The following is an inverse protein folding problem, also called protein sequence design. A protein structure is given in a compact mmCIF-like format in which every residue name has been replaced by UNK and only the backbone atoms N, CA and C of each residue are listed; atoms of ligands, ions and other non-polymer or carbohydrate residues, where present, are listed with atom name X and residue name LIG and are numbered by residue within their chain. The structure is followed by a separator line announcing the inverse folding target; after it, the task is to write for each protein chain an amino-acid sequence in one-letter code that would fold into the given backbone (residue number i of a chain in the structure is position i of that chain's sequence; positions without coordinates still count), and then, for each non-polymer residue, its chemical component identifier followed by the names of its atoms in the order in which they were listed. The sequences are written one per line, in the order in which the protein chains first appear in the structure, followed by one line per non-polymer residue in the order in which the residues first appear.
data_IF_761300770942
#
_entry.id   IF_761300770942
#
_cell.length_a   1.000
_cell.length_b   1.000
_cell.length_c   1.000
_cell.angle_alpha   90.00
_cell.angle_beta   90.00
_cell.angle_gamma   90.00
#
_symmetry.space_group_name_H-M   'P 1'
#
loop_
_entity.id
_entity.type
_entity.pdbx_description
1 polymer ?
#
# COMPACT_ATOMS: atom_id res chain seq x y z
N UNK A 1 20.78 -20.00 -13.98
CA UNK A 1 20.03 -19.47 -14.29
C UNK A 1 19.38 -18.35 -13.59
N UNK A 2 20.15 -17.21 -12.94
CA UNK A 2 19.97 -16.29 -12.11
C UNK A 2 18.68 -15.12 -12.44
N UNK A 3 18.63 -15.05 -13.74
CA UNK A 3 17.51 -13.97 -14.93
C UNK A 3 16.32 -14.47 -14.61
N UNK A 4 15.86 -15.82 -14.66
CA UNK A 4 14.65 -16.05 -14.37
C UNK A 4 13.79 -15.78 -13.24
N UNK A 5 14.52 -16.04 -12.01
CA UNK A 5 14.08 -15.31 -10.36
C UNK A 5 13.58 -14.19 -10.62
N UNK A 6 14.29 -13.03 -10.87
CA UNK A 6 13.81 -11.80 -10.74
C UNK A 6 13.04 -11.43 -11.95
N UNK A 7 12.91 -11.81 -12.82
CA UNK A 7 11.36 -11.46 -14.02
C UNK A 7 10.13 -12.48 -13.49
N UNK A 8 10.11 -13.37 -12.76
CA UNK A 8 9.40 -14.31 -11.93
C UNK A 8 9.02 -13.18 -10.91
N UNK A 9 9.52 -12.99 -9.85
CA UNK A 9 9.32 -12.13 -8.71
C UNK A 9 8.45 -10.63 -9.25
N UNK A 10 9.11 -10.32 -10.60
CA UNK A 10 8.91 -8.66 -10.94
C UNK A 10 7.51 -8.96 -11.15
N UNK A 11 6.61 -10.07 -12.11
CA UNK A 11 5.98 -10.17 -12.82
C UNK A 11 4.90 -10.30 -11.30
N UNK A 12 5.48 -11.27 -10.54
CA UNK A 12 4.55 -11.54 -9.54
C UNK A 12 3.79 -10.43 -8.42
N UNK A 13 4.89 -9.81 -8.12
CA UNK A 13 4.90 -8.44 -7.85
C UNK A 13 3.67 -7.42 -8.78
N UNK A 14 3.31 -7.57 -9.96
CA UNK A 14 2.55 -6.92 -10.81
C UNK A 14 1.65 -6.98 -10.58
N UNK A 15 1.22 -8.18 -10.67
CA UNK A 15 -0.27 -9.01 -10.15
C UNK A 15 -0.77 -8.80 -8.72
N UNK A 16 0.01 -9.06 -7.65
CA UNK A 16 -0.14 -8.81 -6.70
C UNK A 16 -0.47 -7.43 -6.59
N UNK A 17 0.17 -6.60 -6.77
CA UNK A 17 0.16 -4.81 -7.17
C UNK A 17 -1.34 -4.75 -7.94
N UNK A 18 -1.82 -5.32 -8.98
CA UNK A 18 -3.21 -5.13 -9.77
C UNK A 18 -4.43 -5.71 -8.54
N UNK A 19 -3.76 -7.23 -8.24
CA UNK A 19 -5.23 -7.61 -7.10
C UNK A 19 -5.42 -6.12 -5.77
N UNK A 20 -3.98 -6.02 -4.93
CA UNK A 20 -3.82 -4.77 -4.03
C UNK A 20 -4.58 -3.94 -4.76
N UNK A 21 -4.95 -3.21 -5.96
CA UNK A 21 -5.54 -1.89 -6.19
C UNK A 21 -6.87 -2.29 -6.33
N UNK A 22 -7.88 -3.25 -6.41
CA UNK A 22 -9.02 -3.72 -6.73
C UNK A 22 -9.22 -4.30 -4.62
N UNK A 23 -8.56 -4.67 -3.99
CA UNK A 23 -8.92 -5.06 -2.24
C UNK A 23 -8.68 -4.16 -1.80
N UNK A 24 -7.73 -3.37 -2.10
CA UNK A 24 -7.35 -2.21 -0.51
C UNK A 24 -8.66 -1.21 -0.58
N UNK A 25 -9.07 -0.89 -1.54
CA UNK A 25 -10.23 0.27 -1.61
C UNK A 25 -11.28 -0.59 -0.77
N UNK A 26 -11.70 -1.54 -1.45
CA UNK A 26 -12.99 -2.38 -0.59
C UNK A 26 -12.85 -3.04 0.84
N UNK A 27 -11.46 -3.14 1.18
CA UNK A 27 -11.21 -3.64 2.28
C UNK A 27 -10.89 -2.21 3.11
N UNK A 28 -10.61 -1.01 2.88
CA UNK A 28 -10.21 0.44 3.75
C UNK A 28 -11.57 0.39 3.61
N UNK A 29 -12.52 1.06 2.67
CA UNK A 29 -13.87 1.25 2.83
C UNK A 29 -14.71 0.53 3.90
N UNK A 30 -15.18 -1.08 3.95
CA UNK A 30 -15.42 -1.55 5.03
C UNK A 30 -14.99 -1.70 6.10
N UNK A 31 -13.82 -1.74 6.35
CA UNK A 31 -13.34 -1.20 7.68
C UNK A 31 -13.64 0.38 8.42
N UNK A 32 -13.56 1.31 7.22
CA UNK A 32 -13.55 2.77 8.25
C UNK A 32 -15.08 2.47 8.23
N UNK A 33 -16.04 2.00 7.31
CA UNK A 33 -17.46 1.72 7.56
C UNK A 33 -18.06 0.94 9.16
N UNK A 34 -17.19 -0.36 9.58
CA UNK A 34 -17.29 -0.87 10.65
C UNK A 34 -16.41 0.18 11.62
N UNK A 35 -16.05 0.56 11.56
CA UNK A 35 -15.33 1.46 12.87
C UNK A 35 -15.51 2.90 13.04
N UNK A 36 -16.48 3.04 12.16
CA UNK A 36 -17.09 5.31 11.79
C UNK A 36 -17.23 5.58 13.30
N UNK A 37 -17.64 4.92 14.26
CA UNK A 37 -17.82 5.95 15.39
C UNK A 37 -16.67 5.88 16.36
N UNK A 38 -15.38 5.25 16.00
CA UNK A 38 -14.11 5.14 16.72
C UNK A 38 -13.59 6.23 15.95
N UNK A 39 -13.77 6.63 14.61
CA UNK A 39 -13.34 7.34 13.55
C UNK A 39 -13.23 8.99 14.38
N UNK A 40 -14.36 9.18 14.78
CA UNK A 40 -14.87 10.35 15.52
C UNK A 40 -14.06 11.18 16.67
N UNK A 41 -12.62 9.71 17.32
CA UNK A 41 -12.35 10.40 18.29
C UNK A 41 -10.79 9.65 17.25
N UNK A 42 -10.01 11.13 17.60
CA UNK A 42 -8.56 10.89 17.56
C UNK A 42 -7.75 10.19 18.25
N UNK A 43 -7.32 8.80 18.26
CA UNK A 43 -7.07 7.59 18.71
C UNK A 43 -5.78 6.97 18.11
N UNK A 44 -4.81 6.57 18.35
CA UNK A 44 -3.47 5.64 18.01
C UNK A 44 -3.96 4.73 16.46
N UNK A 45 -5.68 4.07 16.53
CA UNK A 45 -6.14 3.68 15.90
C UNK A 45 -6.20 4.40 14.58
N UNK A 46 -7.11 5.38 14.73
CA UNK A 46 -7.87 6.17 13.82
C UNK A 46 -6.42 7.13 12.87
N UNK A 47 -5.22 7.04 13.52
CA UNK A 47 -4.06 7.85 13.00
C UNK A 47 -3.58 6.53 12.02
N UNK A 48 -2.90 5.83 12.70
CA UNK A 48 -2.48 4.54 12.23
C UNK A 48 -3.00 4.05 10.60
N UNK A 49 -4.59 3.62 11.25
CA UNK A 49 -5.33 3.79 9.76
C UNK A 49 -5.71 4.85 9.12
N UNK A 50 -5.78 5.64 9.21
CA UNK A 50 -5.19 7.04 8.15
C UNK A 50 -4.15 7.26 7.28
N UNK A 51 -2.74 6.87 8.17
CA UNK A 51 -1.46 6.53 7.37
C UNK A 51 -1.59 5.09 6.30
N UNK A 52 -2.43 4.36 6.88
CA UNK A 52 -2.53 3.30 6.11
C UNK A 52 -3.35 3.34 4.77
N UNK A 53 -4.41 3.92 4.90
CA UNK A 53 -5.21 4.22 3.69
C UNK A 53 -4.45 5.14 2.90
N UNK A 54 -3.46 6.56 3.60
CA UNK A 54 -2.67 7.48 2.35
C UNK A 54 -1.38 6.54 1.68
N UNK A 55 -0.94 5.73 2.51
CA UNK A 55 0.49 5.37 1.84
C UNK A 55 -0.52 4.05 0.59
N UNK A 56 -1.38 3.23 1.40
CA UNK A 56 -1.64 2.28 0.15
C UNK A 56 -2.56 2.97 -1.40
N UNK A 57 -3.47 4.06 -1.31
CA UNK A 57 -3.88 4.94 -2.12
C UNK A 57 -2.36 5.41 -2.84
N UNK A 58 -1.06 6.03 -1.93
CA UNK A 58 0.11 6.47 -2.92
C UNK A 58 0.80 5.63 -3.43
N UNK A 59 0.75 3.96 -3.18
CA UNK A 59 0.97 2.97 -3.91
C UNK A 59 0.54 2.86 -5.43
N UNK A 60 -1.05 2.70 -4.94
CA UNK A 60 -1.87 2.07 -6.24
C UNK A 60 -1.61 3.44 -7.21
N UNK A 61 -1.28 4.82 -7.37
CA UNK A 61 -0.97 5.82 -7.69
C UNK A 61 0.34 5.47 -8.42
N UNK A 62 1.65 5.56 -7.69
CA UNK A 62 2.99 5.36 -8.14
C UNK A 62 3.47 4.04 -8.73
N UNK A 63 2.49 3.12 -8.36
CA UNK A 63 1.78 1.86 -8.79
C UNK A 63 2.01 1.88 -10.66
N UNK A 64 0.83 2.57 -10.91
CA UNK A 64 0.21 2.57 -12.20
C UNK A 64 0.95 3.61 -12.82
N UNK A 65 2.13 4.40 -12.45
CA UNK A 65 2.71 5.56 -12.85
C UNK A 65 4.19 4.38 -13.87
N UNK A 66 4.78 3.86 -12.61
CA UNK A 66 6.01 2.96 -12.80
C UNK A 66 5.16 1.48 -13.91
N UNK A 67 4.32 1.23 -13.79
CA UNK A 67 3.73 0.30 -14.76
C UNK A 67 3.37 0.96 -16.24
N UNK A 68 3.13 1.82 -16.50
CA UNK A 68 3.17 2.87 -17.80
C UNK A 68 4.12 3.36 -18.59
N UNK A 69 5.23 3.47 -17.79
CA UNK A 69 6.29 4.26 -17.86
C UNK A 69 7.68 3.99 -17.42
N UNK A 70 7.71 2.99 -16.65
CA UNK A 70 8.99 1.70 -16.26
C UNK A 70 9.47 3.12 -14.83
N UNK A 71 10.34 1.63 -14.68
CA UNK A 71 10.78 2.72 -12.83
C UNK A 71 12.10 3.48 -13.59
N UNK A 72 12.95 2.94 -14.68
CA UNK A 72 14.33 3.73 -15.21
C UNK A 72 14.33 4.69 -15.76
N UNK A 73 12.57 5.11 -16.20
CA UNK A 73 12.57 6.65 -16.37
C UNK A 73 12.06 7.49 -15.93
N UNK A 74 11.44 7.36 -14.67
CA UNK A 74 10.77 8.11 -14.19
C UNK A 74 11.28 7.93 -12.49
N UNK A 75 12.42 7.85 -11.54
CA UNK A 75 13.12 7.98 -10.68
C UNK A 75 12.32 8.40 -9.30
N UNK A 76 11.92 9.31 -9.48
CA UNK A 76 10.91 10.23 -8.17
C UNK A 76 9.68 9.15 -8.33
N UNK A 77 8.90 8.93 -9.12
CA UNK A 77 7.85 7.66 -8.75
C UNK A 77 8.21 6.23 -8.18
N UNK A 78 9.56 5.76 -8.15
CA UNK A 78 10.38 4.45 -7.69
C UNK A 78 10.63 5.22 -6.30
N UNK A 79 11.70 6.24 -6.38
CA UNK A 79 11.48 6.45 -4.98
C UNK A 79 10.29 6.71 -3.99
N UNK A 80 9.45 7.47 -4.77
CA UNK A 80 8.22 7.26 -3.36
C UNK A 80 7.30 5.77 -3.34
N UNK A 81 7.62 5.23 -4.16
CA UNK A 81 6.53 3.67 -4.55
C UNK A 81 7.23 3.07 -3.10
N UNK A 82 9.29 3.24 -3.22
CA UNK A 82 9.76 2.33 -2.34
C UNK A 82 9.63 3.25 -0.74
N UNK A 83 9.63 4.21 -0.36
CA UNK A 83 9.45 5.11 0.59
C UNK A 83 8.03 4.22 1.39
N UNK A 84 7.14 4.72 0.18
CA UNK A 84 5.17 4.39 0.64
C UNK A 84 5.18 2.95 1.16
N UNK A 85 6.19 2.04 0.30
CA UNK A 85 6.07 0.64 0.87
C UNK A 85 6.33 0.45 2.01
N UNK A 86 7.43 0.96 2.67
CA UNK A 86 8.49 0.78 4.27
C UNK A 86 7.25 1.39 4.72
N UNK A 87 6.87 2.73 4.88
CA UNK A 87 5.36 3.30 5.80
C UNK A 87 4.46 2.11 5.67
N UNK A 88 3.98 1.81 4.76
CA UNK A 88 2.97 0.98 5.38
C UNK A 88 3.16 -0.39 5.74
N UNK A 89 3.91 -1.11 5.23
CA UNK A 89 4.67 -2.57 6.19
C UNK A 89 4.95 -2.01 7.29
N UNK A 90 5.51 -0.76 7.86
CA UNK A 90 5.76 -0.54 9.42
C UNK A 90 4.24 -0.06 10.15
N UNK A 91 3.47 0.70 9.41
CA UNK A 91 1.92 0.97 9.91
C UNK A 91 1.22 -0.29 10.27
N UNK A 92 1.35 -1.20 9.05
CA UNK A 92 0.82 -2.42 9.39
C UNK A 92 0.86 -3.19 10.81
N UNK A 93 2.36 -3.53 10.73
CA UNK A 93 2.94 -3.87 11.83
C UNK A 93 2.46 -3.09 12.85
N UNK A 94 2.70 -1.85 13.32
CA UNK A 94 2.39 -1.32 14.35
C UNK A 94 0.56 -1.32 15.06
N UNK A 95 -0.30 -1.21 13.74
CA UNK A 95 -1.45 -1.24 13.64
C UNK A 95 -2.10 -1.93 14.21
N UNK A 96 -1.58 -3.37 13.80
CA UNK A 96 -1.87 -4.85 14.27
C UNK A 96 -2.18 -5.22 16.01
N UNK A 97 -0.84 -4.30 16.15
CA UNK A 97 -0.79 -4.83 18.17
C UNK A 97 -1.42 -3.42 18.79
N UNK A 98 -2.45 -2.39 17.74
CA UNK A 98 -3.00 -1.16 18.76
C UNK A 98 -4.67 -1.56 18.95
N UNK A 99 -4.92 -3.09 17.68
CA UNK A 99 -6.07 -3.55 17.23
C UNK A 99 -6.23 -4.47 17.92
N UNK A 100 -5.12 -5.19 18.66
CA UNK A 100 -5.76 -6.61 19.72
C UNK A 100 -5.89 -5.59 21.24
#
# INVERSE_FOLDING_TARGET
SLGDHGKIAELVHIWLGLIFMVVFPIYSWDHIRSHRQRLKIISRISISGGIQLMTGTGLIVTGIILLLYSADALPLPAEVHELLTYVLVGTLILHSRVTR
#
